data_IF_638320821191
#
_entry.id   IF_638320821191
#
_cell.length_a   1.000
_cell.length_b   1.000
_cell.length_c   1.000
_cell.angle_alpha   90.00
_cell.angle_beta   90.00
_cell.angle_gamma   90.00
#
_symmetry.space_group_name_H-M   'P 1'
#
loop_
_entity.id
_entity.type
_entity.pdbx_description
1 polymer ?
#
# COMPACT_ATOMS: atom_id res chain seq x y z
N UNK A 1 -12.09 -28.52 -13.26
CA UNK A 1 -12.90 -27.56 -13.80
C UNK A 1 -11.35 -26.36 -13.48
N UNK A 2 -10.99 -25.29 -14.94
CA UNK A 2 -9.88 -23.70 -14.73
C UNK A 2 -10.79 -22.93 -13.71
N UNK A 3 -10.52 -22.31 -12.04
CA UNK A 3 -10.88 -21.35 -11.30
C UNK A 3 -10.78 -20.23 -12.31
N UNK A 4 -12.02 -19.04 -11.86
CA UNK A 4 -11.79 -17.85 -12.79
C UNK A 4 -10.82 -16.57 -11.77
N UNK A 5 -10.02 -16.21 -12.02
CA UNK A 5 -9.15 -15.31 -11.59
C UNK A 5 -10.43 -14.00 -10.93
N UNK A 6 -10.08 -14.06 -9.40
CA UNK A 6 -10.31 -12.69 -8.82
C UNK A 6 -9.51 -11.84 -8.46
N UNK A 7 -10.03 -10.28 -8.27
CA UNK A 7 -9.12 -9.59 -8.01
C UNK A 7 -9.74 -8.94 -6.72
N UNK A 8 -9.42 -8.32 -5.85
CA UNK A 8 -9.84 -7.24 -4.48
C UNK A 8 -9.21 -6.31 -4.53
N UNK A 9 -9.96 -4.99 -4.36
CA UNK A 9 -9.06 -3.71 -3.65
C UNK A 9 -9.37 -3.91 -1.88
N UNK A 10 -7.73 -3.91 -1.86
CA UNK A 10 -7.71 -4.32 -0.53
C UNK A 10 -7.46 -2.97 0.40
N UNK A 11 -8.19 -1.97 0.64
CA UNK A 11 -8.61 -0.96 1.10
C UNK A 11 -9.84 -0.32 1.27
N UNK A 12 -10.05 0.92 1.80
CA UNK A 12 -11.28 1.80 1.60
C UNK A 12 -10.87 3.05 2.39
N UNK A 13 -11.77 4.16 2.36
CA UNK A 13 -11.20 5.44 2.29
C UNK A 13 -10.85 6.03 3.60
N UNK A 14 -11.80 4.98 4.76
CA UNK A 14 -11.70 5.69 6.22
C UNK A 14 -10.76 4.04 6.81
N UNK A 15 -9.52 3.59 6.66
CA UNK A 15 -8.76 2.81 7.41
C UNK A 15 -7.90 3.47 7.92
N UNK A 16 -8.36 2.77 9.29
CA UNK A 16 -7.00 4.05 10.45
C UNK A 16 -5.93 4.21 9.63
N UNK A 17 -5.30 5.07 10.06
CA UNK A 17 -4.04 5.64 10.38
C UNK A 17 -2.75 5.19 10.79
N UNK A 18 -3.19 4.07 11.26
CA UNK A 18 -2.37 3.01 12.13
C UNK A 18 -1.66 2.46 11.57
N UNK A 19 -1.20 2.09 10.76
CA UNK A 19 0.41 1.85 10.19
C UNK A 19 0.50 0.36 9.82
N UNK A 20 -0.73 -0.49 10.50
CA UNK A 20 -0.89 -1.71 10.52
C UNK A 20 -1.78 -1.98 9.40
N UNK A 21 -1.99 -1.49 8.38
CA UNK A 21 -2.27 -1.90 7.12
C UNK A 21 -1.88 -3.25 6.39
N UNK A 22 -0.23 -3.04 6.08
CA UNK A 22 0.22 -4.12 5.58
C UNK A 22 0.27 -5.39 6.43
N UNK A 23 -0.12 -5.11 8.11
CA UNK A 23 -0.41 -6.05 9.00
C UNK A 23 -1.06 -7.20 8.65
N UNK A 24 -2.35 -6.32 8.45
CA UNK A 24 -3.66 -6.82 7.87
C UNK A 24 -3.90 -7.95 6.65
N UNK A 25 -2.44 -7.10 6.02
CA UNK A 25 -2.81 -7.50 4.75
C UNK A 25 -2.07 -9.36 4.86
N UNK A 26 -1.09 -9.09 5.40
CA UNK A 26 -0.26 -10.35 5.86
C UNK A 26 -0.74 -11.21 6.47
N UNK A 27 -1.81 -11.14 7.86
CA UNK A 27 -2.86 -11.27 8.44
C UNK A 27 -3.82 -12.47 7.70
N UNK A 28 -4.33 -11.44 6.54
CA UNK A 28 -5.64 -12.00 6.37
C UNK A 28 -5.15 -12.78 4.60
N UNK A 29 -4.17 -12.71 3.97
CA UNK A 29 -3.46 -13.57 2.70
C UNK A 29 -3.71 -15.03 2.41
N UNK A 30 -3.86 -15.75 3.89
CA UNK A 30 -4.65 -17.12 3.47
C UNK A 30 -5.87 -17.35 3.27
N UNK A 31 -6.82 -16.43 4.86
CA UNK A 31 -7.97 -16.42 4.02
C UNK A 31 -8.83 -16.15 3.11
N UNK A 32 -8.15 -15.01 2.33
CA UNK A 32 -8.52 -14.59 0.75
C UNK A 32 -8.48 -15.62 -0.27
N UNK A 33 -7.18 -16.48 0.03
CA UNK A 33 -6.79 -17.79 -0.94
C UNK A 33 -7.99 -18.51 -0.73
N UNK A 34 -8.68 -18.75 0.71
CA UNK A 34 -9.08 -19.50 1.21
C UNK A 34 -10.74 -19.52 0.13
N UNK A 35 -10.80 -18.01 0.00
CA UNK A 35 -12.23 -17.77 -0.41
C UNK A 35 -12.18 -17.73 -1.98
N UNK A 36 -11.25 -17.87 -2.77
CA UNK A 36 -10.53 -17.37 -4.03
C UNK A 36 -10.29 -16.27 -4.65
N UNK A 37 -9.55 -15.50 -3.82
CA UNK A 37 -8.98 -14.15 -4.30
C UNK A 37 -7.65 -14.87 -4.89
N UNK A 38 -7.36 -14.57 -5.87
CA UNK A 38 -5.85 -14.88 -6.76
C UNK A 38 -5.15 -13.46 -6.78
N UNK A 39 -5.68 -12.32 -6.33
CA UNK A 39 -5.24 -10.78 -6.58
C UNK A 39 -5.59 -9.81 -5.70
N UNK A 40 -4.86 -8.68 -5.04
CA UNK A 40 -5.21 -7.78 -4.22
C UNK A 40 -4.73 -6.49 -5.25
N UNK A 41 -5.23 -5.60 -5.44
CA UNK A 41 -5.46 -3.83 -5.66
C UNK A 41 -4.81 -3.53 -4.32
N UNK A 42 -3.61 -3.34 -4.21
CA UNK A 42 -3.10 -2.25 -3.09
C UNK A 42 -2.78 -0.72 -3.04
N UNK A 43 -3.09 0.01 -1.99
CA UNK A 43 -3.51 1.45 -1.98
C UNK A 43 -2.11 2.02 -2.33
N UNK A 44 -1.74 2.66 -2.56
CA UNK A 44 -0.54 3.85 -3.14
C UNK A 44 0.20 3.65 -1.78
N UNK A 45 1.46 3.05 -1.91
CA UNK A 45 2.36 2.36 -0.90
C UNK A 45 3.70 3.88 -0.63
N UNK A 46 3.59 4.80 -0.87
CA UNK A 46 4.34 6.12 -1.58
C UNK A 46 4.01 7.03 -0.58
N UNK A 47 5.35 7.60 -0.19
CA UNK A 47 5.15 8.99 0.79
C UNK A 47 4.07 9.99 -0.07
N UNK A 48 3.37 10.70 1.36
CA UNK A 48 2.11 11.29 0.79
C UNK A 48 2.78 12.83 1.62
N UNK A 49 1.74 13.88 1.16
CA UNK A 49 1.94 15.03 1.57
C UNK A 49 1.66 15.01 3.60
N UNK A 50 1.47 14.23 3.79
CA UNK A 50 1.13 13.80 5.36
C UNK A 50 1.06 12.22 5.63
N UNK A 51 1.02 12.07 7.25
CA UNK A 51 0.99 10.46 7.83
C UNK A 51 -0.17 10.37 7.64
N UNK A 52 -1.22 11.06 7.32
CA UNK A 52 -3.13 10.74 7.28
C UNK A 52 -3.51 10.23 5.73
N UNK A 53 -2.56 10.74 4.46
CA UNK A 53 -2.57 10.79 3.44
C UNK A 53 -3.52 9.14 3.09
N UNK A 54 -4.40 9.54 2.23
CA UNK A 54 -4.58 7.83 1.38
C UNK A 54 -3.84 7.81 0.23
N UNK A 55 -2.64 8.38 0.16
CA UNK A 55 -1.64 8.16 -0.85
C UNK A 55 -2.09 8.94 -1.96
N UNK A 56 -3.39 9.34 -2.55
CA UNK A 56 -3.16 9.82 -4.10
C UNK A 56 -2.91 11.61 -4.04
N UNK A 57 -2.49 11.90 -2.74
CA UNK A 57 -1.40 13.08 -2.30
C UNK A 57 0.02 12.95 -2.78
N UNK A 58 0.38 12.31 -3.45
CA UNK A 58 2.04 11.89 -3.60
C UNK A 58 3.01 12.85 -3.68
N UNK A 59 3.63 12.85 -2.71
CA UNK A 59 5.03 13.40 -2.45
C UNK A 59 6.46 12.68 -2.75
N UNK A 60 6.61 11.80 -2.53
CA UNK A 60 8.23 10.73 -2.73
C UNK A 60 7.83 10.06 -3.91
N UNK A 61 8.23 9.26 -4.77
CA UNK A 61 7.62 7.83 -5.22
C UNK A 61 8.88 6.97 -5.06
N UNK A 62 10.07 7.61 -4.43
CA UNK A 62 11.08 6.62 -3.74
C UNK A 62 11.01 6.15 -2.27
N UNK A 63 10.28 7.12 -1.88
CA UNK A 63 9.74 6.69 -0.04
C UNK A 63 8.19 5.29 0.01
N UNK A 64 9.02 4.71 0.27
CA UNK A 64 7.74 3.12 0.66
C UNK A 64 7.60 3.32 1.98
N UNK A 65 7.43 4.57 2.39
CA UNK A 65 7.79 4.44 4.00
C UNK A 65 8.96 4.02 5.23
N UNK A 66 10.15 4.63 4.72
CA UNK A 66 11.40 3.94 4.76
C UNK A 66 12.39 5.19 5.34
N UNK A 67 11.70 6.58 4.44
CA UNK A 67 13.00 7.72 5.16
C UNK A 67 12.30 8.90 6.17
N UNK A 68 12.78 9.56 6.83
CA UNK A 68 12.02 10.53 7.82
C UNK A 68 11.26 11.46 6.56
N UNK A 69 10.36 12.03 6.17
CA UNK A 69 10.06 13.12 5.72
C UNK A 69 8.52 13.06 5.43
N UNK A 70 7.90 14.28 5.94
CA UNK A 70 6.87 14.73 6.15
C UNK A 70 6.32 14.34 7.38
N UNK A 71 6.79 14.47 8.56
CA UNK A 71 6.94 14.54 9.96
C UNK A 71 6.91 13.29 10.08
N UNK A 72 7.22 11.81 9.34
CA UNK A 72 6.59 10.34 9.39
C UNK A 72 7.75 9.98 9.03
N UNK A 73 8.66 8.43 9.46
CA UNK A 73 9.00 7.43 8.32
C UNK A 73 8.00 6.55 7.62
N UNK A 74 7.05 6.43 8.38
CA UNK A 74 5.90 5.29 8.18
C UNK A 74 4.79 6.00 6.77
N UNK A 75 3.76 5.23 5.86
CA UNK A 75 3.04 6.21 5.61
C UNK A 75 2.14 5.41 5.87
N UNK A 76 0.50 5.88 5.93
CA UNK A 76 -0.28 5.77 6.41
C UNK A 76 -0.50 4.22 6.78
N UNK A 77 0.04 3.45 5.66
CA UNK A 77 -0.70 1.78 5.69
C UNK A 77 0.80 1.39 6.66
N UNK A 78 2.16 1.83 6.68
CA UNK A 78 3.12 1.24 7.60
C UNK A 78 4.50 1.34 6.28
N UNK A 79 4.94 0.67 7.49
CA UNK A 79 6.80 0.65 6.72
C UNK A 79 7.04 -0.20 5.58
N UNK A 80 7.72 0.01 4.59
CA UNK A 80 8.52 -0.17 3.65
C UNK A 80 8.55 -2.10 3.91
N UNK A 81 9.70 -2.35 4.71
CA UNK A 81 9.64 -3.97 5.49
C UNK A 81 8.47 -4.42 5.49
N UNK A 82 7.60 -3.60 6.22
CA UNK A 82 5.96 -4.28 6.64
C UNK A 82 5.20 -4.73 4.75
N UNK A 83 5.15 -3.98 4.24
CA UNK A 83 4.73 -3.84 2.95
C UNK A 83 5.40 -5.06 2.37
N UNK A 84 7.24 -5.22 2.08
CA UNK A 84 7.76 -6.35 1.80
C UNK A 84 7.02 -8.26 2.14
N UNK A 85 7.05 -7.56 3.71
CA UNK A 85 6.89 -8.95 4.44
C UNK A 85 4.93 -9.62 3.84
N UNK A 86 4.26 -8.29 3.69
CA UNK A 86 2.80 -8.48 3.20
C UNK A 86 2.73 -9.54 1.98
N UNK A 87 3.85 -8.78 0.97
CA UNK A 87 3.95 -9.19 -0.58
C UNK A 87 4.12 -10.52 -0.44
N UNK A 88 5.53 -10.64 0.20
CA UNK A 88 6.26 -12.22 0.44
C UNK A 88 5.04 -13.49 1.16
N UNK A 89 4.07 -12.92 1.86
CA UNK A 89 2.90 -13.45 2.12
C UNK A 89 1.80 -14.02 1.29
N UNK A 90 1.48 -12.95 0.46
CA UNK A 90 0.61 -12.86 -0.50
C UNK A 90 0.97 -13.86 -1.87
N UNK A 91 2.33 -14.24 -2.18
CA UNK A 91 3.35 -14.87 -2.65
C UNK A 91 3.14 -15.86 -2.51
N UNK A 92 3.57 -16.22 -1.26
CA UNK A 92 3.70 -17.47 -0.60
C UNK A 92 2.41 -18.22 -0.59
N UNK A 93 1.02 -17.68 -0.47
CA UNK A 93 -0.45 -18.04 -0.82
C UNK A 93 -0.95 -17.98 -2.42
N UNK A 94 -0.10 -17.98 -3.14
CA UNK A 94 -0.67 -17.67 -4.78
C UNK A 94 -1.16 -16.37 -4.82
N UNK A 95 -1.44 -15.65 -4.21
CA UNK A 95 -1.78 -13.82 -4.39
C UNK A 95 -0.71 -12.96 -5.18
N UNK A 96 -1.68 -12.43 -5.99
CA UNK A 96 -0.69 -11.75 -7.05
C UNK A 96 -0.87 -9.97 -6.21
N UNK A 97 -0.26 -9.08 -6.38
CA UNK A 97 -0.06 -8.07 -5.62
C UNK A 97 -0.07 -6.64 -6.24
N UNK A 98 -1.00 -6.01 -6.82
CA UNK A 98 -1.09 -4.73 -7.60
C UNK A 98 -0.94 -3.70 -6.72
N UNK A 99 0.42 -2.72 -6.77
CA UNK A 99 0.57 -1.68 -6.21
C UNK A 99 0.08 -0.20 -7.40
N UNK A 100 -0.64 0.34 -6.70
CA UNK A 100 -0.99 1.45 -7.26
C UNK A 100 -0.21 2.74 -7.87
N UNK A 101 -0.53 3.29 -8.84
CA UNK A 101 0.71 4.22 -9.13
C UNK A 101 0.10 5.60 -9.93
N UNK A 102 0.57 6.57 -8.90
CA UNK A 102 -0.30 8.01 -8.84
C UNK A 102 0.78 8.99 -9.51
N UNK A 103 0.98 8.85 -11.13
CA UNK A 103 1.55 9.23 -12.00
C UNK A 103 0.88 11.06 -12.54
N UNK A 104 -0.13 11.32 -12.14
CA UNK A 104 -1.00 12.58 -12.89
C UNK A 104 -0.43 13.49 -12.24
N UNK A 105 0.24 13.44 -10.75
CA UNK A 105 0.97 14.65 -10.16
C UNK A 105 1.67 14.56 -9.27
N UNK A 106 2.27 15.46 -8.66
CA UNK A 106 3.21 15.56 -7.69
C UNK A 106 2.11 16.87 -6.63
N UNK A 107 2.66 16.23 -4.78
CA UNK A 107 1.91 17.45 -4.35
C UNK A 107 3.01 17.65 -2.59
N UNK A 108 3.03 18.74 -2.50
CA UNK A 108 3.97 19.12 -0.98
C UNK A 108 4.95 19.15 -1.49
N UNK A 109 5.11 19.95 -2.51
CA UNK A 109 6.80 20.66 -2.87
C UNK A 109 7.30 21.29 -1.78
N UNK A 110 8.40 21.48 -1.06
CA UNK A 110 9.60 21.48 -0.14
C UNK A 110 9.40 23.23 -0.29
N UNK A 111 9.34 23.89 -1.67
CA UNK A 111 9.37 24.98 -1.65
C UNK A 111 9.04 25.35 -2.70
N UNK A 112 8.43 26.91 -3.07
CA UNK A 112 8.65 27.45 -4.64
C UNK A 112 10.12 27.50 -4.94
N UNK A 113 10.26 27.72 -6.31
CA UNK A 113 11.91 27.85 -7.07
C UNK A 113 11.36 29.69 -7.24
N UNK A 114 12.28 30.39 -7.28
CA UNK A 114 12.62 31.54 -7.83
C UNK A 114 13.15 32.13 -8.71
#
# INVERSE_FOLDING_TARGET
>A
MMRNHTMMQFFEWNVAADGKHWDRLKETAPALKAVGIDSVWVPPVTKAVSADDTGYGVYDLYDLGEYDQKGTVRTKYGTKQALIDAISECQKNGIAVYVDLVMNHKAGADEKEV
#
